data_IF_886619909058
#
_entry.id   IF_886619909058
#
_cell.length_a   1.000
_cell.length_b   1.000
_cell.length_c   1.000
_cell.angle_alpha   90.00
_cell.angle_beta   90.00
_cell.angle_gamma   90.00
#
_symmetry.space_group_name_H-M   'P 1'
#
loop_
_entity.id
_entity.type
_entity.pdbx_description
1 polymer ?
#
# COMPACT_ATOMS: atom_id res chain seq x y z
N UNK A 1 4.52 -13.18 -12.54
CA UNK A 1 3.24 -13.63 -13.33
C UNK A 1 1.85 -13.35 -12.08
N UNK A 2 2.60 -12.92 -11.02
CA UNK A 2 1.49 -12.68 -9.65
C UNK A 2 0.80 -11.07 -10.47
N UNK A 3 1.45 -9.93 -10.51
CA UNK A 3 1.63 -8.64 -10.89
C UNK A 3 0.83 -8.68 -12.22
N UNK A 4 0.73 -9.36 -13.54
CA UNK A 4 0.61 -9.22 -14.21
C UNK A 4 -1.37 -9.94 -13.89
N UNK A 5 -0.95 -11.23 -13.56
CA UNK A 5 -2.39 -11.79 -12.87
C UNK A 5 -3.29 -10.27 -12.14
N UNK A 6 -2.88 -9.57 -11.18
CA UNK A 6 -3.49 -8.82 -10.97
C UNK A 6 -3.99 -7.60 -11.50
N UNK A 7 -2.94 -7.26 -12.11
CA UNK A 7 -3.16 -6.25 -13.10
C UNK A 7 -4.42 -6.15 -14.23
N UNK A 8 -4.37 -7.69 -14.99
CA UNK A 8 -5.53 -8.01 -15.72
C UNK A 8 -6.91 -8.05 -14.59
N UNK A 9 -7.30 -8.53 -13.25
CA UNK A 9 -8.22 -8.47 -12.76
C UNK A 9 -8.60 -7.01 -12.44
N UNK A 10 -7.61 -6.03 -11.91
CA UNK A 10 -7.74 -4.83 -11.63
C UNK A 10 -8.64 -4.38 -12.74
N UNK A 11 -8.08 -4.25 -14.19
CA UNK A 11 -8.60 -3.54 -14.95
C UNK A 11 -10.27 -4.33 -15.84
N UNK A 12 -10.55 -5.69 -15.34
CA UNK A 12 -11.69 -5.88 -15.79
C UNK A 12 -12.41 -5.55 -14.57
N UNK A 13 -12.17 -5.76 -13.65
CA UNK A 13 -13.06 -4.87 -12.22
C UNK A 13 -13.70 -3.18 -12.73
N UNK A 14 -12.36 -2.42 -12.88
CA UNK A 14 -12.34 -1.16 -13.43
C UNK A 14 -13.70 -0.73 -14.59
N UNK A 15 -13.62 -1.95 -15.28
CA UNK A 15 -14.39 -1.76 -16.59
C UNK A 15 -16.30 -2.61 -16.62
N UNK A 16 -15.85 -3.10 -15.07
CA UNK A 16 -17.68 -3.82 -14.63
C UNK A 16 -17.98 -2.71 -14.23
N UNK A 17 -18.23 -1.74 -13.83
CA UNK A 17 -18.42 -1.00 -12.96
C UNK A 17 -19.61 0.14 -14.06
N UNK A 18 -20.63 0.43 -13.75
CA UNK A 18 -21.66 1.45 -13.94
C UNK A 18 -21.74 2.24 -13.30
N UNK A 19 -21.33 3.58 -13.63
CA UNK A 19 -21.58 5.05 -13.07
C UNK A 19 -23.02 5.48 -14.22
N UNK A 20 -23.87 5.57 -13.54
CA UNK A 20 -25.67 5.93 -13.78
C UNK A 20 -25.85 7.49 -13.43
N UNK A 21 -26.20 8.45 -13.98
CA UNK A 21 -26.52 9.58 -12.93
C UNK A 21 -27.39 9.14 -12.14
N UNK A 22 -27.50 10.14 -10.87
CA UNK A 22 -27.98 9.95 -9.56
C UNK A 22 -29.46 11.03 -9.74
N UNK A 23 -30.34 10.65 -9.50
CA UNK A 23 -31.27 11.74 -8.68
C UNK A 23 -31.21 12.12 -7.26
N UNK A 24 -31.15 13.03 -7.11
CA UNK A 24 -30.58 13.29 -5.85
C UNK A 24 -31.75 14.10 -5.21
N UNK A 25 -32.66 15.00 -5.68
CA UNK A 25 -34.21 15.15 -5.18
C UNK A 25 -35.50 15.10 -6.93
N UNK A 26 -36.59 14.69 -5.97
CA UNK A 26 -37.30 14.33 -7.44
C UNK A 26 -38.61 14.40 -6.56
N UNK A 27 -39.04 16.23 -6.02
CA UNK A 27 -40.16 16.10 -5.43
C UNK A 27 -41.30 16.30 -5.74
N UNK A 28 -41.90 16.50 -7.18
CA UNK A 28 -42.54 17.12 -8.52
C UNK A 28 -42.66 18.56 -8.66
N UNK A 29 -41.91 19.18 -7.81
CA UNK A 29 -41.81 21.06 -8.17
C UNK A 29 -40.14 20.89 -8.86
N UNK A 30 -39.33 19.89 -7.98
CA UNK A 30 -37.80 19.96 -8.47
C UNK A 30 -37.52 19.07 -8.60
N UNK A 31 -36.64 18.66 -9.79
CA UNK A 31 -35.50 17.55 -10.06
C UNK A 31 -34.05 17.84 -9.82
N UNK A 32 -33.48 17.40 -9.48
CA UNK A 32 -32.08 17.80 -9.09
C UNK A 32 -31.31 16.02 -9.67
N UNK A 33 -30.36 16.00 -10.83
CA UNK A 33 -29.80 14.88 -11.26
C UNK A 33 -28.27 15.52 -11.00
N UNK A 34 -27.33 14.26 -10.45
CA UNK A 34 -25.76 14.33 -10.41
C UNK A 34 -25.18 13.57 -11.76
N UNK A 35 -24.69 14.05 -12.40
CA UNK A 35 -23.82 13.73 -13.19
C UNK A 35 -22.43 13.69 -13.35
N UNK A 36 -21.72 12.67 -13.48
CA UNK A 36 -20.57 12.58 -13.73
C UNK A 36 -19.81 13.07 -15.29
N UNK A 37 -18.79 14.15 -15.11
CA UNK A 37 -17.80 14.33 -16.53
C UNK A 37 -16.82 13.85 -15.98
N UNK A 38 -16.15 13.66 -17.51
CA UNK A 38 -14.37 13.36 -17.08
C UNK A 38 -13.79 14.87 -16.49
N UNK A 39 -12.45 14.89 -16.05
CA UNK A 39 -11.97 15.88 -15.67
C UNK A 39 -11.11 16.66 -16.72
N UNK A 40 -10.39 15.95 -17.46
CA UNK A 40 -9.82 15.62 -18.38
C UNK A 40 -8.84 15.03 -18.85
N UNK A 41 -7.02 15.53 -18.22
CA UNK A 41 -5.93 14.95 -18.16
C UNK A 41 -5.70 14.74 -16.84
N UNK A 42 -4.97 13.74 -16.82
CA UNK A 42 -5.15 12.54 -15.34
C UNK A 42 -3.26 12.70 -15.27
N UNK A 43 -2.82 13.26 -14.38
CA UNK A 43 -1.66 12.90 -14.47
C UNK A 43 -1.05 11.97 -13.07
N UNK A 44 -0.52 10.42 -14.04
CA UNK A 44 -0.20 9.09 -13.06
C UNK A 44 1.44 8.99 -12.44
N UNK A 45 1.41 9.06 -10.80
CA UNK A 45 2.71 8.63 -10.93
C UNK A 45 2.52 7.48 -10.10
N UNK A 46 3.37 6.26 -10.82
CA UNK A 46 3.68 5.41 -10.01
C UNK A 46 4.54 4.75 -9.43
N UNK A 47 4.97 4.26 -8.66
CA UNK A 47 6.00 3.44 -7.37
C UNK A 47 7.21 2.59 -8.11
N UNK A 48 7.79 1.86 -7.32
CA UNK A 48 8.49 1.07 -8.22
C UNK A 48 8.49 -0.58 -7.48
N UNK A 49 7.51 -0.39 -6.64
CA UNK A 49 7.61 -1.99 -5.62
C UNK A 49 6.73 -2.42 -6.51
N UNK A 50 5.48 -2.59 -6.96
CA UNK A 50 4.31 -2.99 -7.80
C UNK A 50 4.03 -2.05 -9.09
N UNK A 51 4.64 -1.96 -9.92
CA UNK A 51 4.88 -0.96 -11.19
C UNK A 51 3.89 -1.02 -11.72
N UNK A 52 3.77 -2.50 -12.12
CA UNK A 52 2.30 -2.27 -13.26
C UNK A 52 1.04 -2.62 -12.82
N UNK A 53 0.90 -3.43 -11.38
CA UNK A 53 -0.60 -3.62 -11.00
C UNK A 53 -1.27 -2.19 -10.49
N UNK A 54 -0.13 -1.28 -9.77
CA UNK A 54 -0.60 0.11 -9.03
C UNK A 54 -0.44 0.85 -10.43
N UNK A 55 0.18 1.17 -11.66
CA UNK A 55 0.04 1.91 -12.46
C UNK A 55 -1.54 1.58 -13.07
N UNK A 56 -2.36 0.07 -13.21
CA UNK A 56 -3.40 -0.25 -13.84
C UNK A 56 -4.26 -0.08 -12.74
N UNK A 57 -4.09 0.52 -11.30
CA UNK A 57 -5.35 1.09 -10.24
C UNK A 57 -5.58 2.81 -10.95
N UNK A 58 -4.39 3.21 -11.51
CA UNK A 58 -4.24 4.49 -11.72
C UNK A 58 -4.85 4.42 -12.97
N UNK A 59 -4.82 4.25 -14.03
CA UNK A 59 -4.81 4.42 -15.79
C UNK A 59 -6.60 3.58 -15.85
N UNK A 60 -6.82 2.26 -15.35
CA UNK A 60 -8.20 1.86 -15.78
C UNK A 60 -9.39 2.43 -15.03
N UNK A 61 -9.36 3.21 -14.27
CA UNK A 61 -10.48 3.79 -13.83
C UNK A 61 -10.65 5.26 -14.15
N UNK A 62 -9.21 5.98 -14.13
CA UNK A 62 -9.28 7.56 -15.57
C UNK A 62 -9.83 7.35 -16.94
N UNK A 63 -8.91 6.53 -17.65
CA UNK A 63 -9.79 5.93 -18.71
C UNK A 63 -11.03 5.74 -18.61
N UNK A 64 -11.77 4.44 -17.71
CA UNK A 64 -13.08 4.06 -17.79
C UNK A 64 -13.93 5.37 -17.13
N UNK A 65 -13.79 6.72 -16.76
CA UNK A 65 -14.15 7.74 -16.67
C UNK A 65 -14.15 8.79 -17.65
N UNK A 66 -13.71 8.31 -18.82
CA UNK A 66 -13.60 8.94 -19.98
C UNK A 66 -12.28 10.41 -19.64
N UNK A 67 -11.22 9.65 -19.16
CA UNK A 67 -9.56 10.87 -18.82
C UNK A 67 -9.31 10.49 -20.16
N UNK A 68 -7.91 11.11 -19.83
CA UNK A 68 -6.60 10.60 -21.20
C UNK A 68 -5.58 10.95 -19.87
N UNK A 69 -4.96 10.16 -19.94
CA UNK A 69 -3.48 9.81 -18.48
C UNK A 69 -2.37 10.33 -19.36
N UNK A 70 -1.35 11.34 -18.48
CA UNK A 70 0.14 11.18 -18.90
C UNK A 70 0.26 10.04 -17.63
N UNK A 71 1.14 8.82 -17.91
CA UNK A 71 1.99 7.69 -16.98
C UNK A 71 3.49 8.48 -16.72
N UNK A 72 3.72 8.45 -15.67
CA UNK A 72 4.73 8.51 -14.85
C UNK A 72 5.32 7.27 -14.37
N UNK A 73 5.94 6.37 -14.74
CA UNK A 73 6.55 5.03 -13.99
C UNK A 73 8.00 5.65 -13.24
N UNK A 74 8.29 4.96 -12.49
CA UNK A 74 9.19 4.91 -11.35
C UNK A 74 10.39 5.11 -12.29
N UNK A 75 11.68 5.52 -11.86
CA UNK A 75 13.04 5.56 -12.69
C UNK A 75 13.47 4.12 -12.65
N UNK A 76 13.24 3.16 -11.43
CA UNK A 76 13.84 2.28 -10.87
C UNK A 76 12.99 0.96 -11.60
N UNK A 77 11.74 1.07 -11.78
CA UNK A 77 10.99 -0.10 -12.38
C UNK A 77 9.92 0.40 -13.54
N UNK A 78 10.55 0.81 -14.62
CA UNK A 78 9.67 1.66 -15.58
C UNK A 78 9.70 0.88 -17.01
N UNK A 79 10.28 -0.57 -17.45
CA UNK A 79 10.05 -1.57 -18.38
C UNK A 79 8.49 -2.24 -18.63
N UNK A 80 8.07 -2.41 -17.30
CA UNK A 80 7.08 -3.37 -17.53
C UNK A 80 5.73 -2.35 -17.47
N UNK A 81 6.14 -0.86 -17.15
CA UNK A 81 5.12 -0.18 -17.76
C UNK A 81 4.92 0.55 -19.00
N UNK A 82 6.39 0.57 -19.45
CA UNK A 82 6.35 1.02 -20.70
C UNK A 82 5.87 -0.05 -21.56
N UNK A 83 6.08 -1.45 -21.29
CA UNK A 83 5.36 -2.51 -22.13
C UNK A 83 3.79 -2.54 -22.12
N UNK A 84 3.08 -1.88 -20.83
CA UNK A 84 2.07 -2.25 -20.85
C UNK A 84 1.06 -1.31 -21.47
N UNK A 85 1.89 0.19 -21.84
CA UNK A 85 0.93 1.13 -22.04
C UNK A 85 1.33 1.06 -23.40
N UNK A 86 1.94 0.12 -24.27
CA UNK A 86 2.37 0.16 -25.40
C UNK A 86 1.34 -1.24 -25.59
N UNK A 87 1.13 -1.82 -25.26
CA UNK A 87 0.22 -3.31 -25.67
C UNK A 87 -1.29 -2.63 -25.30
N UNK A 88 -1.43 -1.56 -24.59
CA UNK A 88 -2.87 -0.79 -24.08
C UNK A 88 -3.50 0.15 -25.51
N UNK A 89 -2.28 0.52 -25.97
CA UNK A 89 -2.28 1.89 -26.95
C UNK A 89 -2.85 0.65 -28.27
N UNK A 90 -2.61 -0.21 -28.29
CA UNK A 90 -2.77 -0.85 -29.64
C UNK A 90 -4.31 -1.27 -29.77
N UNK A 91 -5.08 -0.59 -28.82
CA UNK A 91 -6.54 -0.68 -29.01
C UNK A 91 -7.55 0.48 -28.28
N UNK A 92 -6.58 1.35 -27.63
CA UNK A 92 -6.69 2.89 -27.62
C UNK A 92 -7.03 3.80 -28.51
N UNK A 93 -7.93 4.99 -28.90
CA UNK A 93 -7.80 6.09 -29.74
C UNK A 93 -6.45 6.55 -29.22
N UNK A 94 -5.61 7.41 -30.21
CA UNK A 94 -4.40 7.80 -30.45
C UNK A 94 -4.35 8.77 -29.84
N UNK A 95 -3.04 9.32 -28.79
CA UNK A 95 -3.60 10.20 -27.59
C UNK A 95 -4.40 10.27 -26.50
N UNK A 96 -5.13 9.22 -25.87
CA UNK A 96 -5.54 8.76 -24.95
C UNK A 96 -4.67 8.46 -23.41
N UNK A 97 -3.93 7.91 -23.93
CA UNK A 97 -2.65 7.63 -23.11
C UNK A 97 -1.14 7.72 -23.43
N UNK A 98 -0.62 8.17 -22.87
CA UNK A 98 1.01 8.08 -22.89
C UNK A 98 1.97 7.64 -21.46
N UNK A 99 3.39 7.58 -21.89
CA UNK A 99 3.97 6.85 -20.72
C UNK A 99 5.51 8.24 -21.47
N UNK A 100 5.60 8.61 -20.23
CA UNK A 100 6.76 9.54 -20.07
C UNK A 100 7.76 9.36 -18.92
N UNK A 101 8.64 8.56 -18.93
CA UNK A 101 9.90 7.82 -18.30
C UNK A 101 10.37 9.05 -17.86
N UNK A 102 10.97 9.01 -16.52
CA UNK A 102 12.38 10.02 -16.33
C UNK A 102 12.15 10.06 -14.87
N UNK A 103 13.22 11.11 -14.51
CA UNK A 103 13.07 11.53 -12.70
C UNK A 103 12.45 12.16 -11.92
N UNK A 104 12.99 13.24 -11.04
CA UNK A 104 11.56 13.92 -10.26
C UNK A 104 11.25 15.12 -10.70
N UNK A 105 12.37 15.66 -11.88
CA UNK A 105 11.35 16.65 -12.62
C UNK A 105 10.76 16.62 -13.41
N UNK A 106 10.39 15.70 -13.86
CA UNK A 106 8.98 14.88 -14.60
C UNK A 106 7.99 14.88 -13.77
N UNK A 107 7.85 14.32 -12.46
CA UNK A 107 6.78 14.27 -11.85
C UNK A 107 6.49 16.06 -11.08
N UNK A 108 7.86 16.92 -11.00
CA UNK A 108 7.37 17.84 -10.36
C UNK A 108 7.03 18.84 -11.89
N UNK A 109 7.33 18.62 -12.63
CA UNK A 109 6.13 19.12 -14.35
C UNK A 109 4.82 18.21 -14.16
N UNK A 110 4.62 17.41 -13.96
CA UNK A 110 3.77 17.22 -14.05
C UNK A 110 2.67 17.27 -13.20
N UNK A 111 3.22 17.82 -11.86
CA UNK A 111 2.57 18.06 -10.19
C UNK A 111 1.84 18.95 -10.72
N UNK A 112 2.93 20.18 -11.40
CA UNK A 112 2.53 21.43 -11.68
C UNK A 112 1.70 22.25 -13.00
N UNK A 113 2.23 21.34 -13.93
CA UNK A 113 1.35 21.58 -15.28
C UNK A 113 0.01 21.87 -15.22
N UNK A 114 -0.64 22.83 -15.56
CA UNK A 114 -1.67 23.88 -15.72
C UNK A 114 -2.81 22.88 -16.43
N UNK A 115 -2.47 22.17 -17.87
CA UNK A 115 -3.40 21.62 -17.95
C UNK A 115 -3.86 19.73 -17.40
N UNK A 116 -3.37 19.80 -16.23
CA UNK A 116 -3.61 18.51 -15.39
C UNK A 116 -4.62 18.71 -14.69
N UNK A 117 -5.62 17.65 -15.03
CA UNK A 117 -6.72 18.29 -14.06
C UNK A 117 -6.67 17.78 -12.27
N UNK A 118 -6.20 16.52 -12.79
CA UNK A 118 -5.99 15.45 -11.04
C UNK A 118 -4.52 14.73 -11.04
N UNK A 119 -3.95 14.82 -10.06
CA UNK A 119 -2.97 13.98 -9.97
C UNK A 119 -2.98 12.38 -9.13
N UNK A 120 -2.59 11.58 -9.70
CA UNK A 120 -2.67 9.65 -8.34
C UNK A 120 -1.34 9.83 -8.81
N UNK A 121 -1.25 9.50 -7.47
CA UNK A 121 0.06 9.21 -6.96
C UNK A 121 0.66 8.19 -5.73
N UNK A 122 1.38 7.89 -6.16
CA UNK A 122 1.66 6.09 -4.99
C UNK A 122 2.80 6.53 -4.34
N UNK A 123 3.17 6.71 -3.19
CA UNK A 123 5.17 6.78 -3.09
C UNK A 123 4.96 7.35 -1.59
N UNK A 124 5.99 7.78 -1.65
CA UNK A 124 6.58 8.14 0.01
C UNK A 124 5.93 9.71 0.26
N UNK A 125 5.52 9.63 1.53
CA UNK A 125 4.60 10.63 2.65
C UNK A 125 5.55 12.21 1.56
N UNK A 126 6.86 12.61 2.27
CA UNK A 126 7.51 13.37 1.74
C UNK A 126 7.13 13.84 0.34
N UNK A 127 7.15 12.65 -0.56
CA UNK A 127 7.08 13.35 -2.34
C UNK A 127 5.17 13.41 -2.29
N UNK A 128 4.50 12.83 -1.58
CA UNK A 128 2.92 13.51 -1.15
C UNK A 128 3.10 14.68 -0.98
N UNK A 129 3.24 15.37 0.15
CA UNK A 129 3.68 16.40 0.80
C UNK A 129 4.27 17.62 -0.69
N UNK A 130 5.25 17.08 -1.32
CA UNK A 130 5.87 18.18 -2.27
C UNK A 130 4.74 18.23 -3.27
N UNK A 131 3.94 17.05 -3.56
CA UNK A 131 3.02 17.40 -5.16
C UNK A 131 1.73 18.30 -4.40
N UNK A 132 1.57 18.32 -3.17
CA UNK A 132 0.15 19.41 -2.91
C UNK A 132 0.70 20.67 -2.71
N UNK A 133 2.08 20.69 -2.22
CA UNK A 133 2.57 22.32 -2.32
C UNK A 133 2.72 22.54 -3.70
N UNK A 134 2.96 21.98 -5.15
CA UNK A 134 3.06 22.32 -6.50
C UNK A 134 1.58 22.23 -7.30
N UNK A 135 0.67 21.38 -6.81
CA UNK A 135 -0.58 21.54 -6.87
C UNK A 135 -1.25 23.16 -6.63
N UNK A 136 -1.21 23.52 -5.57
CA UNK A 136 -1.98 24.77 -5.17
C UNK A 136 -2.60 25.80 -5.81
N UNK A 137 -1.27 26.24 -7.29
CA UNK A 137 -1.80 27.50 -7.86
C UNK A 137 -3.07 27.04 -8.57
N UNK A 138 -2.70 25.84 -8.77
CA UNK A 138 -3.61 24.83 -10.08
C UNK A 138 -5.20 24.15 -9.16
N UNK A 139 -5.05 24.47 -8.29
CA UNK A 139 -6.50 23.32 -7.62
C UNK A 139 -6.70 22.16 -7.89
N UNK A 140 -5.28 21.74 -8.56
CA UNK A 140 -5.78 19.92 -9.05
C UNK A 140 -6.47 19.27 -7.84
N UNK A 141 -7.08 18.18 -8.20
CA UNK A 141 -7.60 17.00 -7.25
C UNK A 141 -6.80 16.64 -7.32
N UNK A 142 -6.53 15.84 -6.37
CA UNK A 142 -5.39 14.51 -6.07
C UNK A 142 -6.19 13.57 -5.07
N UNK A 143 -5.38 12.62 -5.72
CA UNK A 143 -5.08 11.32 -4.81
C UNK A 143 -3.78 11.14 -4.07
N UNK A 144 -3.75 10.44 -3.29
CA UNK A 144 -2.42 10.40 -2.84
C UNK A 144 -2.27 9.12 -1.92
N UNK A 145 -1.67 7.99 -2.55
CA UNK A 145 -1.25 6.63 -1.90
C UNK A 145 -0.69 6.76 -1.09
N UNK A 146 0.14 7.43 -0.04
CA UNK A 146 1.99 7.08 0.70
C UNK A 146 2.22 5.92 1.24
N UNK A 147 3.12 6.58 2.48
CA UNK A 147 3.82 5.34 3.18
C UNK A 147 2.76 4.85 4.11
N UNK A 148 2.80 3.95 4.85
CA UNK A 148 2.04 3.32 6.17
C UNK A 148 3.16 2.55 7.04
N UNK A 149 2.93 2.24 8.09
CA UNK A 149 3.59 1.66 9.22
C UNK A 149 2.20 0.53 10.18
N UNK A 150 1.87 -0.44 8.84
CA UNK A 150 0.47 -1.23 9.14
C UNK A 150 1.26 -1.76 10.96
N UNK A 151 -0.02 -2.19 11.65
CA UNK A 151 -0.20 -2.43 13.12
C UNK A 151 -0.42 -3.79 12.55
N UNK A 152 -0.55 -5.08 13.72
CA UNK A 152 -0.94 -6.21 13.12
C UNK A 152 -2.00 -6.36 15.03
N UNK A 153 -2.42 -6.17 15.84
CA UNK A 153 -2.99 -6.43 17.00
C UNK A 153 -3.70 -8.11 17.32
N UNK A 154 -2.24 -8.95 17.88
CA UNK A 154 -3.10 -10.34 18.13
C UNK A 154 -3.87 -10.40 19.51
N UNK A 155 -4.77 -10.95 19.65
CA UNK A 155 -5.71 -11.18 20.79
C UNK A 155 -4.94 -12.59 21.49
N UNK A 156 -5.04 -12.47 23.01
CA UNK A 156 -4.58 -13.69 23.41
C UNK A 156 -5.36 -14.97 23.02
N UNK A 157 -6.58 -15.43 22.27
CA UNK A 157 -7.85 -16.74 22.49
C UNK A 157 -7.11 -16.76 20.43
N UNK A 158 -5.83 -16.55 20.34
CA UNK A 158 -5.16 -17.15 18.70
C UNK A 158 -4.78 -18.07 19.32
N UNK A 159 -4.67 -18.93 18.03
CA UNK A 159 -4.08 -20.06 18.07
C UNK A 159 -2.64 -19.87 16.98
N UNK A 160 -1.03 -19.80 17.64
CA UNK A 160 -0.19 -19.23 16.98
C UNK A 160 -0.10 -19.76 16.07
N UNK A 161 -0.11 -21.06 16.01
CA UNK A 161 0.42 -21.85 15.02
C UNK A 161 -0.66 -21.75 13.62
N UNK A 162 -2.05 -21.60 13.74
CA UNK A 162 -3.01 -21.37 12.47
C UNK A 162 -2.67 -20.34 12.13
N UNK A 163 -2.16 -18.83 12.44
CA UNK A 163 -2.18 -17.43 11.68
C UNK A 163 -0.58 -17.52 11.37
N UNK A 164 0.58 -17.64 11.72
CA UNK A 164 1.52 -18.27 11.60
C UNK A 164 1.63 -17.61 9.83
N UNK A 165 1.43 -18.51 9.27
CA UNK A 165 1.71 -18.14 7.59
C UNK A 165 1.28 -17.02 6.91
N UNK A 166 -0.45 -16.69 7.51
CA UNK A 166 -1.03 -15.34 7.27
C UNK A 166 0.24 -14.25 8.11
N UNK A 167 0.28 -13.80 8.66
CA UNK A 167 1.25 -12.99 9.28
C UNK A 167 1.93 -13.00 8.74
N UNK A 168 3.20 -13.98 8.79
CA UNK A 168 4.13 -13.87 7.53
C UNK A 168 3.84 -13.22 6.61
N UNK A 169 3.32 -13.74 5.23
CA UNK A 169 2.46 -13.04 4.38
C UNK A 169 2.36 -12.07 4.38
N UNK A 170 1.59 -11.84 5.53
CA UNK A 170 1.20 -10.06 5.60
C UNK A 170 2.50 -9.23 5.44
N UNK A 171 3.41 -9.72 6.34
CA UNK A 171 4.56 -9.05 6.82
C UNK A 171 6.04 -8.71 5.28
N UNK A 172 5.96 -10.38 5.06
CA UNK A 172 7.09 -10.04 3.83
C UNK A 172 7.02 -10.67 2.39
N UNK A 173 5.22 -10.31 1.92
CA UNK A 173 5.10 -10.31 0.42
C UNK A 173 5.56 -9.43 -0.10
N UNK A 174 6.50 -9.52 -1.48
CA UNK A 174 7.25 -8.50 -2.45
C UNK A 174 8.26 -8.36 -1.27
N UNK A 175 9.20 -9.31 -0.55
CA UNK A 175 10.15 -8.84 0.66
C UNK A 175 10.06 -7.89 1.46
N UNK A 176 8.69 -8.00 2.41
CA UNK A 176 8.20 -6.65 2.54
C UNK A 176 7.90 -5.13 1.92
N UNK A 177 8.04 -5.29 0.45
CA UNK A 177 8.12 -3.30 -0.04
C UNK A 177 6.65 -3.34 -0.86
N UNK A 178 5.37 -3.42 0.38
CA UNK A 178 4.71 -3.37 0.41
C UNK A 178 3.84 -1.95 0.87
N UNK A 179 3.42 -1.52 0.64
CA UNK A 179 2.78 -0.20 1.52
C UNK A 179 1.76 -0.37 2.78
N UNK A 180 0.98 -1.57 2.45
CA UNK A 180 0.11 -2.03 3.34
C UNK A 180 0.77 -3.05 3.44
N UNK A 181 1.75 -3.60 3.53
CA UNK A 181 2.84 -4.75 4.57
C UNK A 181 2.26 -4.39 6.54
N UNK A 182 2.42 -5.63 6.73
CA UNK A 182 2.66 -5.41 8.19
C UNK A 182 3.71 -5.29 8.44
N UNK A 183 3.62 -4.06 8.93
CA UNK A 183 5.25 -3.65 9.94
C UNK A 183 5.62 -3.65 11.43
N UNK A 184 4.88 -3.76 12.03
CA UNK A 184 4.86 -4.36 13.37
C UNK A 184 3.80 -4.87 13.89
N UNK A 185 4.54 -5.63 14.90
CA UNK A 185 3.34 -6.72 15.30
C UNK A 185 2.67 -6.86 17.19
N UNK A 186 2.48 -6.55 17.74
CA UNK A 186 1.52 -6.77 18.87
C UNK A 186 0.99 -7.76 19.18
N UNK A 187 2.07 -7.98 20.48
CA UNK A 187 1.77 -9.61 20.70
C UNK A 187 1.09 -9.54 22.45
N UNK A 188 0.17 -9.65 22.72
CA UNK A 188 0.13 -10.05 24.24
C UNK A 188 1.48 -11.42 25.22
N UNK A 189 1.77 -10.56 26.49
CA UNK A 189 2.59 -11.74 26.89
C UNK A 189 2.71 -13.13 27.14
N UNK A 190 0.92 -13.30 27.31
CA UNK A 190 0.52 -14.84 27.39
C UNK A 190 0.87 -15.16 26.41
N UNK A 191 0.75 -14.97 25.36
CA UNK A 191 0.93 -15.70 23.94
C UNK A 191 2.38 -15.41 23.20
N UNK A 192 3.12 -14.66 23.46
CA UNK A 192 4.30 -13.84 22.99
C UNK A 192 5.46 -15.22 22.70
N UNK A 193 6.03 -15.65 23.21
CA UNK A 193 6.78 -16.68 22.77
C UNK A 193 6.55 -17.53 21.98
N UNK A 194 4.98 -17.99 22.44
CA UNK A 194 4.62 -19.29 21.10
C UNK A 194 4.24 -18.28 19.78
N UNK A 195 4.10 -17.61 19.60
CA UNK A 195 3.59 -16.63 18.10
C UNK A 195 5.23 -16.27 17.75
N UNK A 196 6.19 -15.96 18.52
CA UNK A 196 7.77 -15.52 18.00
C UNK A 196 8.16 -17.22 17.30
N UNK A 197 7.57 -18.33 18.12
CA UNK A 197 8.44 -19.45 17.84
C UNK A 197 7.91 -19.94 16.45
N UNK A 198 6.17 -19.99 16.30
CA UNK A 198 5.72 -20.24 15.10
C UNK A 198 5.91 -18.99 14.03
N UNK A 199 6.05 -17.85 14.16
CA UNK A 199 6.60 -17.15 13.32
C UNK A 199 8.29 -17.38 12.39
N UNK A 200 9.20 -18.19 13.45
CA UNK A 200 10.50 -18.19 13.15
C UNK A 200 10.22 -19.86 12.32
N UNK A 201 9.41 -20.25 12.40
CA UNK A 201 9.47 -21.84 12.10
C UNK A 201 8.90 -21.68 10.44
N UNK A 202 7.93 -20.97 10.25
CA UNK A 202 7.48 -20.43 9.10
C UNK A 202 8.07 -19.51 8.18
N UNK A 203 8.94 -18.48 8.83
CA UNK A 203 10.11 -17.92 8.16
C UNK A 203 11.55 -18.34 7.88
N UNK A 204 11.39 -19.29 8.71
CA UNK A 204 13.17 -20.55 8.57
C UNK A 204 13.10 -20.85 7.30
N UNK A 205 11.51 -21.71 6.45
CA UNK A 205 11.16 -22.51 5.48
C UNK A 205 10.76 -21.89 4.15
N UNK A 206 11.48 -20.44 3.93
CA UNK A 206 11.10 -19.31 3.31
C UNK A 206 11.74 -18.84 2.37
N UNK A 207 12.18 -19.34 1.52
CA UNK A 207 13.36 -19.36 0.27
C UNK A 207 13.64 -18.50 -0.25
N UNK A 208 14.91 -17.83 -0.43
CA UNK A 208 14.65 -16.39 -0.20
C UNK A 208 16.19 -16.57 -1.65
N UNK A 209 15.86 -15.73 -3.21
CA UNK A 209 16.75 -15.75 -4.03
C UNK A 209 16.33 -14.85 -5.49
N UNK A 210 17.48 -15.75 -6.40
CA UNK A 210 16.67 -15.12 -7.59
C UNK A 210 15.58 -15.79 -7.81
N UNK A 211 14.88 -14.11 -8.93
CA UNK A 211 13.46 -14.54 -8.78
C UNK A 211 13.29 -15.47 -10.30
N UNK A 212 14.45 -15.74 -10.74
CA UNK A 212 13.77 -16.47 -11.99
C UNK A 212 13.79 -17.69 -11.51
N UNK A 213 13.90 -18.02 -10.55
CA UNK A 213 14.48 -19.43 -10.15
C UNK A 213 13.33 -19.54 -9.38
N UNK A 214 12.07 -20.69 -9.39
CA UNK A 214 10.52 -20.77 -9.04
C UNK A 214 10.74 -21.10 -7.94
N UNK A 215 11.58 -21.60 -7.28
CA UNK A 215 11.34 -22.36 -5.97
C UNK A 215 11.59 -20.77 -4.89
N UNK A 216 11.79 -19.93 -5.35
CA UNK A 216 12.39 -18.57 -4.35
C UNK A 216 10.88 -18.12 -4.04
N UNK A 217 10.17 -17.86 -3.07
CA UNK A 217 9.27 -16.80 -2.79
C UNK A 217 9.93 -15.77 -2.28
N UNK A 218 10.85 -14.86 -1.72
CA UNK A 218 11.70 -13.91 -1.10
C UNK A 218 12.50 -13.75 -2.64
N UNK A 219 12.47 -12.13 -2.72
CA UNK A 219 13.70 -11.61 -3.47
C UNK A 219 14.61 -10.58 -2.98
N UNK A 220 15.79 -9.98 -3.80
CA UNK A 220 16.15 -8.54 -3.35
C UNK A 220 15.34 -7.51 -3.28
N UNK A 221 16.33 -6.51 -1.82
CA UNK A 221 14.83 -5.67 -1.99
C UNK A 221 15.76 -4.93 -3.84
N UNK A 222 15.19 -3.98 -3.84
CA UNK A 222 15.15 -3.11 -4.96
C UNK A 222 16.34 -2.15 -5.57
N UNK A 223 16.40 -1.32 -4.59
CA UNK A 223 17.80 -0.20 -4.60
C UNK A 223 18.77 -0.62 -3.52
N UNK A 224 19.55 -0.30 -3.60
CA UNK A 224 20.85 0.15 -2.43
C UNK A 224 20.48 1.13 -1.40
N UNK A 225 19.92 2.28 -1.86
CA UNK A 225 19.05 3.25 -0.56
C UNK A 225 17.82 2.71 0.36
N UNK A 226 17.39 1.37 -0.15
CA UNK A 226 16.31 0.95 0.58
C UNK A 226 17.02 -0.23 1.42
N UNK A 227 17.68 -0.96 0.83
CA UNK A 227 18.91 -2.22 1.27
C UNK A 227 19.35 -1.28 2.69
N UNK A 228 19.96 0.03 2.29
CA UNK A 228 20.47 1.04 3.88
C UNK A 228 19.79 1.09 4.78
N UNK A 229 18.44 1.58 3.98
CA UNK A 229 17.62 1.80 5.73
C UNK A 229 17.07 0.44 5.99
N UNK A 230 17.04 -0.39 5.73
CA UNK A 230 16.43 -1.72 6.46
C UNK A 230 17.51 -1.68 6.98
N UNK A 231 18.74 -2.35 6.65
CA UNK A 231 19.83 -2.24 7.16
C UNK A 231 20.73 -1.52 8.48
N UNK A 232 20.20 -0.62 8.70
CA UNK A 232 20.28 0.77 9.13
C UNK A 232 19.33 0.32 10.92
N UNK A 233 17.59 0.48 10.43
CA UNK A 233 16.50 0.15 11.46
C UNK A 233 16.75 -1.04 12.33
N UNK A 234 17.29 -2.34 11.13
CA UNK A 234 17.63 -3.55 12.09
C UNK A 234 19.20 -3.44 12.76
N UNK A 235 19.75 -2.95 12.46
CA UNK A 235 21.35 -2.06 13.51
C UNK A 235 20.42 -1.47 14.66
N UNK A 236 19.80 -0.71 14.48
CA UNK A 236 19.31 0.00 15.56
C UNK A 236 18.58 -0.76 16.55
N UNK A 237 17.93 -1.70 16.41
CA UNK A 237 17.17 -2.60 16.90
C UNK A 237 18.17 -3.13 17.81
N UNK A 238 19.35 -3.69 17.21
CA UNK A 238 20.50 -4.69 17.98
C UNK A 238 21.21 -3.86 18.90
N UNK A 239 21.75 -2.79 18.59
CA UNK A 239 22.33 -2.24 19.50
C UNK A 239 21.63 -1.58 20.76
N UNK A 240 20.80 -1.49 20.42
CA UNK A 240 19.65 -1.39 21.62
C UNK A 240 18.63 -2.11 22.46
N UNK A 241 19.58 -3.51 22.40
CA UNK A 241 19.37 -5.13 22.97
C UNK A 241 18.11 -5.09 22.33
N UNK A 242 17.63 -5.45 21.52
CA UNK A 242 16.42 -6.34 21.11
C UNK A 242 17.25 -7.67 20.59
N UNK A 243 16.30 -8.44 20.68
CA UNK A 243 16.42 -9.35 20.46
C UNK A 243 16.15 -10.27 19.19
N UNK A 244 17.43 -10.61 18.44
CA UNK A 244 16.88 -11.23 17.05
C UNK A 244 16.65 -12.70 17.27
N UNK A 245 15.59 -12.64 16.61
CA UNK A 245 15.04 -14.50 16.46
C UNK A 245 15.54 -15.51 15.42
N UNK A 246 15.54 -14.34 13.98
CA UNK A 246 16.28 -14.66 12.63
C UNK A 246 16.39 -13.92 12.07
N UNK A 247 17.42 -14.40 11.26
CA UNK A 247 18.25 -12.88 10.19
C UNK A 247 19.32 -11.87 10.54
N UNK A 248 18.94 -10.75 10.48
CA UNK A 248 19.61 -9.61 10.81
C UNK A 248 20.96 -9.66 10.43
N UNK A 249 21.57 -10.61 9.87
CA UNK A 249 23.33 -10.80 9.45
C UNK A 249 23.02 -11.43 7.96
N UNK A 250 23.30 -10.22 7.10
CA UNK A 250 23.38 -10.08 5.81
C UNK A 250 24.27 -10.95 5.16
N UNK A 251 24.56 -12.24 4.39
CA UNK A 251 25.27 -12.42 4.19
C UNK A 251 26.50 -12.17 3.05
N UNK A 252 27.29 -11.42 3.58
CA UNK A 252 28.38 -10.77 3.23
C UNK A 252 29.07 -10.76 1.74
N UNK A 253 29.00 -12.38 1.42
CA UNK A 253 29.40 -12.85 0.07
C UNK A 253 27.98 -12.70 -1.20
N UNK A 254 26.58 -12.22 -0.82
CA UNK A 254 26.17 -12.40 -1.78
C UNK A 254 26.02 -11.37 -2.26
N UNK A 255 25.48 -11.16 -3.83
CA UNK A 255 25.78 -10.53 -4.68
C UNK A 255 24.33 -9.71 -5.59
N UNK A 256 23.91 -8.98 -4.60
CA UNK A 256 22.78 -8.13 -5.22
C UNK A 256 22.54 -7.54 -3.23
N UNK A 257 21.41 -7.03 -3.52
CA UNK A 257 20.55 -6.55 -2.17
C UNK A 257 20.06 -7.25 -1.40
N UNK A 258 20.43 -8.52 -1.41
CA UNK A 258 19.40 -9.69 -0.49
C UNK A 258 19.88 -9.44 0.89
N UNK A 259 18.64 -9.13 1.54
CA UNK A 259 18.44 -9.05 3.10
C UNK A 259 17.51 -10.18 3.29
N UNK A 260 18.38 -10.78 4.14
CA UNK A 260 17.51 -11.93 5.42
C UNK A 260 16.35 -11.44 5.72
N UNK A 261 15.57 -12.40 5.82
CA UNK A 261 13.89 -12.10 6.81
C UNK A 261 14.35 -12.35 8.35
N UNK A 262 13.71 -11.11 8.69
CA UNK A 262 14.72 -10.90 9.84
C UNK A 262 13.31 -10.62 11.20
N UNK A 263 13.34 -11.30 11.91
CA UNK A 263 11.82 -11.01 13.16
C UNK A 263 13.40 -10.70 14.15
N UNK A 264 12.64 -10.05 14.56
CA UNK A 264 12.93 -9.40 16.26
C UNK A 264 12.06 -9.06 16.77
N UNK A 265 12.32 -9.50 18.37
CA UNK A 265 11.47 -9.87 19.70
C UNK A 265 12.09 -8.74 20.63
N UNK A 266 11.58 -8.36 21.57
CA UNK A 266 12.20 -7.89 23.20
C UNK A 266 12.03 -6.57 22.96
N UNK A 267 11.94 -5.54 21.31
CA UNK A 267 12.04 -4.51 20.87
C UNK A 267 11.09 -3.31 21.69
N UNK A 268 11.87 -2.60 22.42
CA UNK A 268 11.13 -1.03 22.80
C UNK A 268 9.98 -0.85 21.83
N UNK A 269 9.01 -0.17 22.31
CA UNK A 269 7.49 0.15 21.30
C UNK A 269 8.50 1.60 20.65
N UNK A 270 9.20 2.32 21.13
CA UNK A 270 9.75 3.41 21.02
C UNK A 270 11.17 3.39 19.75
N UNK A 271 11.49 2.25 19.47
CA UNK A 271 12.76 1.67 18.82
C UNK A 271 12.06 2.44 17.37
N UNK A 272 13.11 2.76 16.75
CA UNK A 272 13.23 3.34 15.15
C UNK A 272 12.37 1.90 14.19
N UNK A 273 12.97 1.04 14.78
CA UNK A 273 12.00 -0.25 13.06
C UNK A 273 10.71 -0.32 13.55
N UNK A 274 10.28 0.05 14.98
CA UNK A 274 9.08 0.08 15.48
C UNK A 274 8.08 1.28 14.71
N UNK A 275 8.89 2.22 14.57
CA UNK A 275 8.31 3.51 14.78
C UNK A 275 8.60 4.55 13.44
N UNK A 276 9.50 4.18 12.55
CA UNK A 276 10.06 4.33 11.24
C UNK A 276 9.87 3.00 10.18
N UNK A 277 9.06 3.53 9.00
CA UNK A 277 8.89 2.33 7.90
C UNK A 277 9.82 1.65 7.32
N UNK A 278 10.17 0.28 7.37
CA UNK A 278 11.47 0.30 7.01
C UNK A 278 11.17 -0.38 5.77
N UNK A 279 10.15 -1.05 5.31
CA UNK A 279 9.97 -1.49 3.53
C UNK A 279 10.75 -2.40 3.05
N UNK A 280 10.92 -3.38 4.07
CA UNK A 280 11.76 -4.82 3.51
C UNK A 280 11.52 -5.35 4.54
N UNK A 281 12.13 -6.85 4.62
CA UNK A 281 12.13 -7.90 5.17
C UNK A 281 12.13 -8.01 6.34
N UNK A 282 12.09 -7.06 7.48
CA UNK A 282 12.13 -6.70 8.65
C UNK A 282 10.83 -6.63 9.56
N UNK A 283 10.36 -7.67 10.82
CA UNK A 283 9.02 -7.52 11.41
C UNK A 283 9.57 -7.42 13.30
N UNK A 284 9.47 -6.43 13.49
CA UNK A 284 9.61 -5.78 15.08
C UNK A 284 8.31 -6.54 15.70
N UNK A 285 8.36 -7.59 16.71
CA UNK A 285 7.45 -8.21 17.83
C UNK A 285 7.60 -7.65 18.93
N UNK A 286 6.11 -6.53 19.19
CA UNK A 286 6.70 -6.16 20.31
C UNK A 286 5.50 -6.71 21.70
N UNK A 287 5.76 -6.87 22.24
CA UNK A 287 5.52 -7.30 23.95
C UNK A 287 3.90 -6.20 24.15
N UNK A 288 3.02 -7.07 24.60
CA UNK A 288 2.60 -5.97 25.40
C UNK A 288 1.78 -6.55 26.47
N UNK A 289 1.47 -6.19 27.38
CA UNK A 289 0.29 -6.16 28.58
C UNK A 289 -0.93 -6.99 28.27
N UNK A 290 -1.70 -5.95 27.59
CA UNK A 290 -3.20 -5.82 27.18
C UNK A 290 -3.37 -5.56 25.72
N UNK A 291 -4.49 -6.37 25.13
CA UNK A 291 -5.00 -5.80 23.77
C UNK A 291 -5.31 -3.92 23.72
N UNK A 292 -5.43 -3.10 24.85
CA UNK A 292 -5.82 -1.62 24.90
C UNK A 292 -4.61 -1.12 24.83
N UNK A 293 -3.29 -1.65 25.61
CA UNK A 293 -1.92 -1.19 25.37
C UNK A 293 -1.33 -1.57 23.58
N UNK A 294 -2.01 -2.40 23.12
CA UNK A 294 -1.73 -3.04 21.81
C UNK A 294 -2.43 -1.69 20.65
N UNK A 295 -3.35 -1.37 20.68
CA UNK A 295 -4.46 -0.26 20.35
C UNK A 295 -3.64 1.15 20.36
N UNK A 296 -3.37 1.69 21.58
CA UNK A 296 -2.79 2.72 21.91
C UNK A 296 -1.44 3.23 21.16
N UNK A 297 -0.34 1.28 21.10
CA UNK A 297 0.69 2.00 20.46
C UNK A 297 0.60 1.90 19.17
N UNK A 298 -0.36 1.03 18.38
CA UNK A 298 -0.93 0.57 17.17
C UNK A 298 -1.71 2.53 16.46
N UNK A 299 -2.21 3.11 17.66
CA UNK A 299 -2.58 4.70 17.03
C UNK A 299 -1.62 5.77 17.30
N UNK A 300 -0.96 5.25 17.84
CA UNK A 300 0.45 6.33 18.44
C UNK A 300 1.05 6.74 17.10
N UNK A 301 1.05 6.88 15.91
CA UNK A 301 2.03 7.33 14.66
C UNK A 301 1.02 8.04 14.04
N UNK A 302 1.89 8.95 13.18
CA UNK A 302 1.13 9.98 11.99
C UNK A 302 0.65 9.28 11.17
N UNK A 303 0.87 8.02 10.94
CA UNK A 303 0.26 7.23 9.64
C UNK A 303 -0.56 6.17 9.85
N UNK A 304 -1.14 5.67 9.04
CA UNK A 304 -2.44 4.91 8.99
C UNK A 304 -2.85 4.48 7.75
N UNK A 305 -2.22 3.61 6.61
CA UNK A 305 -2.75 2.98 5.74
C UNK A 305 -3.27 1.62 5.90
N UNK A 306 -2.89 0.85 6.82
CA UNK A 306 -3.74 -0.49 7.14
C UNK A 306 -3.40 -0.91 8.53
N UNK A 307 -4.29 -1.99 8.88
CA UNK A 307 -3.89 -2.56 10.16
C UNK A 307 -4.80 -3.84 10.39
N UNK A 308 -4.03 -5.08 11.10
CA UNK A 308 -5.09 -6.09 11.44
C UNK A 308 -5.11 -6.64 13.03
N UNK A 309 -6.40 -7.24 12.97
CA UNK A 309 -6.35 -8.27 14.31
C UNK A 309 -6.57 -9.03 14.23
N UNK A 310 -6.24 -10.31 14.65
CA UNK A 310 -6.19 -11.61 14.70
C UNK A 310 -6.67 -12.21 16.24
N UNK A 311 -7.12 -12.91 15.99
CA UNK A 311 -8.41 -13.56 16.97
C UNK A 311 -9.44 -14.70 16.64
N UNK A 312 -9.79 -15.13 17.07
CA UNK A 312 -10.63 -16.71 17.37
C UNK A 312 -11.85 -16.09 17.10
N UNK A 313 -12.12 -15.38 18.16
CA UNK A 313 -13.75 -14.63 18.40
C UNK A 313 -13.44 -12.80 17.29
N UNK A 314 -14.49 -13.49 16.16
CA UNK A 314 -14.33 -12.16 14.96
C UNK A 314 -15.30 -11.27 15.86
N UNK A 315 -16.23 -10.93 16.73
CA UNK A 315 -16.57 -9.99 17.44
C UNK A 315 -15.78 -9.43 18.16
N UNK A 316 -15.03 -10.01 18.88
CA UNK A 316 -14.06 -9.27 19.58
C UNK A 316 -12.86 -8.48 18.43
N UNK A 317 -12.46 -9.61 17.52
CA UNK A 317 -12.00 -8.83 16.51
C UNK A 317 -12.25 -7.53 16.20
N UNK A 318 -13.63 -7.27 15.22
CA UNK A 318 -14.49 -6.12 15.35
C UNK A 318 -14.24 -4.99 16.28
N UNK A 319 -14.83 -5.22 17.47
CA UNK A 319 -14.64 -4.30 18.51
C UNK A 319 -12.97 -3.64 18.65
N UNK A 320 -12.28 -4.53 18.34
CA UNK A 320 -10.25 -3.72 18.36
C UNK A 320 -10.76 -3.65 17.06
N UNK A 321 -10.57 -4.09 15.91
CA UNK A 321 -10.87 -2.92 14.79
C UNK A 321 -11.27 -1.75 14.46
N UNK A 322 -12.40 -1.82 15.08
CA UNK A 322 -13.10 -0.48 15.70
C UNK A 322 -12.38 0.94 15.87
N UNK A 323 -11.48 0.39 16.43
CA UNK A 323 -10.76 1.59 17.28
C UNK A 323 -9.44 1.88 16.57
N UNK A 324 -8.65 1.16 15.48
CA UNK A 324 -7.84 1.19 14.91
C UNK A 324 -8.06 2.55 13.92
N UNK A 325 -6.71 3.23 13.70
CA UNK A 325 -6.86 4.67 13.55
C UNK A 325 -5.94 4.34 11.89
N UNK A 326 -6.73 3.05 11.01
CA UNK A 326 -6.33 3.22 9.48
C UNK A 326 -7.29 3.41 8.79
N UNK A 327 -6.89 3.38 7.22
CA UNK A 327 -8.20 3.53 6.37
C UNK A 327 -8.72 1.57 5.96
N UNK A 328 -7.95 0.96 6.18
CA UNK A 328 -8.15 -0.31 6.17
C UNK A 328 -7.92 -1.42 7.57
N UNK A 329 -8.87 -1.79 7.82
CA UNK A 329 -8.64 -3.02 9.27
C UNK A 329 -8.97 -4.26 8.53
N UNK A 330 -7.86 -5.22 8.26
CA UNK A 330 -8.26 -6.61 8.46
C UNK A 330 -8.69 -7.54 9.77
N UNK A 331 -9.25 -7.97 9.56
CA UNK A 331 -9.37 -9.30 10.54
C UNK A 331 -9.16 -10.67 10.02
N UNK A 332 -7.90 -11.25 10.63
CA UNK A 332 -7.51 -12.74 10.61
C UNK A 332 -6.93 -12.75 8.75
N UNK A 333 -6.25 -11.37 8.60
CA UNK A 333 -5.52 -11.47 7.22
C UNK A 333 -5.27 -9.87 7.14
N UNK A 334 -3.96 -9.77 6.37
CA UNK A 334 -3.24 -8.61 6.16
C UNK A 334 -2.90 -8.02 5.00
N UNK A 335 -2.91 -6.86 3.93
CA UNK A 335 -2.88 -6.48 2.96
C UNK A 335 -3.54 -6.73 1.84
N UNK A 336 -4.88 -7.54 2.07
CA UNK A 336 -5.91 -8.41 1.16
C UNK A 336 -6.60 -7.13 0.58
N UNK A 337 -5.97 -6.89 -1.00
CA UNK A 337 -7.20 -5.88 -1.54
C UNK A 337 -7.90 -6.21 -2.18
N UNK A 338 -9.03 -5.76 -2.42
CA UNK A 338 -10.35 -6.07 -3.56
C UNK A 338 -10.65 -4.92 -4.42
N UNK A 339 -10.70 -4.94 -5.37
CA UNK A 339 -10.66 -4.15 -6.41
C UNK A 339 -12.66 -3.56 -6.37
N UNK A 340 -12.87 -4.39 -5.35
CA UNK A 340 -14.72 -3.73 -5.08
C UNK A 340 -14.70 -3.13 -4.29
N UNK A 341 -13.76 -2.99 -2.91
CA UNK A 341 -13.77 -2.39 -2.10
C UNK A 341 -12.87 -0.73 -2.05
N UNK A 342 -13.36 0.42 -1.51
CA UNK A 342 -12.40 1.59 -1.48
C UNK A 342 -11.33 1.14 -0.61
N UNK A 343 -10.42 1.84 -1.04
CA UNK A 343 -8.82 1.77 -0.65
C UNK A 343 -8.28 3.29 -0.40
N UNK A 344 -7.66 3.24 0.63
CA UNK A 344 -7.19 4.80 1.07
C UNK A 344 -6.75 5.10 2.48
N UNK A 345 -5.49 5.63 2.68
CA UNK A 345 -5.07 6.10 4.16
C UNK A 345 -5.57 7.03 4.53
N UNK A 346 -4.97 6.93 5.69
CA UNK A 346 -5.67 7.80 7.03
C UNK A 346 -4.66 8.54 7.66
N UNK A 347 -4.10 9.82 8.30
CA UNK A 347 -3.37 10.86 8.64
C UNK A 347 -2.63 10.57 8.00
N UNK A 348 -1.26 10.91 7.69
CA UNK A 348 -0.21 11.26 6.79
C UNK A 348 -0.39 10.17 5.68
N UNK A 349 -1.29 9.11 5.79
CA UNK A 349 -0.82 7.59 4.25
C UNK A 349 -1.64 8.16 3.34
N UNK A 350 -2.24 9.46 3.25
CA UNK A 350 -2.65 10.21 1.99
C UNK A 350 -4.04 10.34 2.44
N UNK A 351 -4.73 11.23 1.39
CA UNK A 351 -6.25 11.32 0.85
C UNK A 351 -6.51 11.09 -0.39
N UNK A 352 -7.75 10.51 -0.19
CA UNK A 352 -8.63 10.03 -1.65
C UNK A 352 -8.62 8.78 -1.37
N UNK A 353 -8.99 8.32 -2.68
CA UNK A 353 -9.58 6.75 -2.32
C UNK A 353 -9.60 6.29 -3.78
N UNK A 354 -8.63 4.82 -4.02
CA UNK A 354 -9.05 3.99 -5.19
C UNK A 354 -9.78 3.09 -4.80
N UNK A 355 -10.16 2.58 -5.74
CA UNK A 355 -10.87 0.94 -5.94
C UNK A 355 -12.60 1.21 -5.55
N UNK A 356 -13.35 0.51 -6.14
CA UNK A 356 -14.63 0.29 -5.78
C UNK A 356 -15.38 1.86 -6.41
N UNK A 357 -16.87 1.86 -6.39
CA UNK A 357 -17.25 2.82 -6.67
C UNK A 357 -16.90 4.07 -6.36
N UNK A 358 -16.48 4.54 -5.56
CA UNK A 358 -16.43 5.68 -4.75
C UNK A 358 -14.82 5.90 -5.29
N UNK A 359 -13.50 5.48 -5.88
CA UNK A 359 -12.43 5.36 -6.08
C UNK A 359 -12.77 5.80 -7.55
N UNK A 360 -13.42 5.13 -8.37
CA UNK A 360 -14.22 5.32 -9.63
C UNK A 360 -14.91 6.93 -9.73
N UNK A 361 -15.72 7.33 -9.07
CA UNK A 361 -16.18 8.44 -8.96
C UNK A 361 -15.73 9.53 -8.23
N UNK A 362 -14.50 9.62 -8.12
CA UNK A 362 -13.27 10.47 -7.45
C UNK A 362 -12.65 10.96 -8.76
N UNK A 363 -12.51 10.11 -9.81
CA UNK A 363 -11.73 10.73 -11.28
C UNK A 363 -12.98 11.30 -12.25
N UNK A 364 -14.24 12.31 -11.32
CA UNK A 364 -15.03 12.66 -12.42
C UNK A 364 -15.27 13.67 -11.42
N UNK A 365 -15.84 14.34 -12.39
CA UNK A 365 -16.34 15.99 -11.91
C UNK A 365 -18.06 15.71 -12.14
N UNK A 366 -18.51 16.21 -10.44
CA UNK A 366 -19.98 16.12 -10.20
C UNK A 366 -20.20 17.17 -10.53
N UNK A 367 -21.42 17.31 -11.38
CA UNK A 367 -22.48 18.50 -12.11
C UNK A 367 -23.89 17.91 -11.95
N UNK A 368 -24.51 19.01 -10.68
CA UNK A 368 -26.06 19.07 -10.83
C UNK A 368 -27.01 19.81 -11.70
N UNK A 369 -27.81 19.36 -12.13
CA UNK A 369 -28.33 19.77 -13.37
C UNK A 369 -29.87 20.13 -12.41
N UNK A 370 -30.16 21.14 -12.24
CA UNK A 370 -31.63 20.99 -11.29
C UNK A 370 -32.25 22.16 -12.40
N UNK A 371 -34.18 21.30 -12.18
CA UNK A 371 -35.32 21.99 -13.27
C UNK A 371 -36.37 22.25 -12.31
#
# INVERSE_FOLDING_TARGET
RFEVGGAVGWLRAATAYEVEPEVVVDDGQTLAVKHYRALGVVGAIGPWNWPMMISIWQLAPSLRMGNTVVMKPSEYTPLSVVALVHVINQVLPQGVLHVVPGGREVGEKLSSHPQIAKIMFTGSTRTGKAIIRSSADTVKRLTLELGGNDAGVVLPDVDPAAVAEDLFWGAFINTGQTCAALKRLYVPEAIYDQVCDALVEVAGKMPMGVGLEEQNVLGPLQNKAQYDIVADLVQDAVDSGARVLLGANPDGQATGYFYPTTLVADIDPQNRLVTEEQFGPALPIVKVKDVQEAIELANSLEVGLGASVWSADKAKAQEVAAQLQAGTVWINSHGTIDPRVPFGGAKQSGYGLEFGLDGLKSLAQPQIIKS
#
